data_IF_014699586187
#
_entry.id   IF_014699586187
#
_cell.length_a   1.000
_cell.length_b   1.000
_cell.length_c   1.000
_cell.angle_alpha   90.00
_cell.angle_beta   90.00
_cell.angle_gamma   90.00
#
_symmetry.space_group_name_H-M   'P 1'
#
loop_
_entity.id
_entity.type
_entity.pdbx_description
1 polymer ?
#
# COMPACT_ATOMS: atom_id res chain seq x y z
N UNK A 1 6.02 -7.67 -4.39
CA UNK A 1 6.28 -6.81 -3.69
C UNK A 1 6.94 -7.07 -2.22
N UNK A 2 6.97 -8.40 -1.94
CA UNK A 2 8.05 -8.42 -0.35
C UNK A 2 9.05 -8.68 -0.94
N UNK A 3 9.55 -9.50 -1.78
CA UNK A 3 11.02 -9.19 -1.92
C UNK A 3 11.44 -8.15 -2.66
N UNK A 4 10.61 -7.51 -3.05
CA UNK A 4 11.19 -5.93 -3.94
C UNK A 4 11.86 -5.34 -2.60
N UNK A 5 11.10 -5.21 -1.55
CA UNK A 5 11.24 -4.25 -0.38
C UNK A 5 12.31 -4.67 0.36
N UNK A 6 12.86 -6.10 0.24
CA UNK A 6 13.53 -7.03 1.54
C UNK A 6 14.68 -6.05 0.32
N UNK A 7 14.90 -6.54 -0.79
CA UNK A 7 16.00 -6.41 -1.69
C UNK A 7 16.82 -4.86 -1.41
N UNK A 8 15.67 -3.78 -1.55
CA UNK A 8 15.95 -2.74 -1.73
C UNK A 8 16.47 -2.10 -0.31
N UNK A 9 16.12 -2.69 1.05
CA UNK A 9 16.55 -2.19 2.14
C UNK A 9 17.61 -2.74 2.63
N UNK A 10 18.27 -4.05 1.98
CA UNK A 10 18.96 -4.49 2.28
C UNK A 10 20.22 -3.75 1.84
N UNK A 11 19.83 -3.28 0.33
CA UNK A 11 21.09 -2.32 -0.52
C UNK A 11 20.91 -0.69 -0.10
N UNK A 12 20.19 -0.19 0.26
CA UNK A 12 19.76 1.07 0.46
C UNK A 12 19.01 1.41 1.96
N UNK A 13 18.96 0.62 2.46
CA UNK A 13 18.42 1.19 4.22
C UNK A 13 16.95 1.14 3.98
N UNK A 14 16.30 1.47 5.07
CA UNK A 14 15.02 1.84 5.30
C UNK A 14 14.74 3.50 4.66
N UNK A 15 13.92 3.22 3.70
CA UNK A 15 13.52 4.59 3.37
C UNK A 15 12.36 5.20 4.53
N UNK A 16 12.08 6.73 3.94
CA UNK A 16 10.49 7.37 4.86
C UNK A 16 9.27 7.33 4.40
N UNK A 17 9.37 6.61 2.77
CA UNK A 17 8.30 5.58 2.68
C UNK A 17 8.25 4.56 1.41
N UNK A 18 7.45 4.01 1.42
CA UNK A 18 7.63 2.72 0.07
C UNK A 18 7.52 3.36 -1.19
N UNK A 19 7.26 4.82 -1.76
CA UNK A 19 7.20 5.47 -2.66
C UNK A 19 8.74 6.29 -2.86
N UNK A 20 9.24 6.23 -1.96
CA UNK A 20 10.53 6.87 -1.87
C UNK A 20 11.67 5.80 -2.65
N UNK A 21 11.39 4.41 -2.66
CA UNK A 21 12.34 3.67 -3.15
C UNK A 21 12.57 4.02 -4.81
N UNK A 22 11.24 4.73 -5.47
CA UNK A 22 11.54 5.31 -7.26
C UNK A 22 12.72 6.41 -7.36
N UNK A 23 12.73 6.61 -5.94
CA UNK A 23 13.87 8.20 -6.34
C UNK A 23 15.17 7.44 -5.97
N UNK A 24 15.63 6.92 -5.16
CA UNK A 24 16.72 5.75 -4.43
C UNK A 24 17.02 4.62 -5.22
N UNK A 25 16.23 3.90 -6.02
CA UNK A 25 16.66 3.28 -6.84
C UNK A 25 16.97 3.29 -8.31
N UNK A 26 17.87 2.85 -8.95
CA UNK A 26 19.08 3.01 -10.10
C UNK A 26 17.54 2.95 -11.73
N UNK A 27 16.66 2.18 -11.36
CA UNK A 27 15.28 1.49 -11.96
C UNK A 27 14.23 2.26 -11.49
N UNK A 28 13.87 3.42 -11.67
CA UNK A 28 12.76 4.20 -10.87
C UNK A 28 11.36 3.15 -11.52
N UNK A 29 11.66 2.81 -12.86
CA UNK A 29 10.20 2.25 -13.10
C UNK A 29 9.87 0.89 -12.70
N UNK A 30 10.60 0.02 -11.80
CA UNK A 30 10.40 -0.66 -11.29
C UNK A 30 9.41 -0.56 -9.80
N UNK A 31 9.27 0.86 -9.68
CA UNK A 31 8.30 0.50 -8.45
C UNK A 31 6.93 0.39 -9.16
N UNK A 32 6.55 1.69 -9.74
CA UNK A 32 5.45 1.51 -10.98
C UNK A 32 5.01 0.06 -11.15
N UNK A 33 6.10 -0.72 -11.76
CA UNK A 33 5.38 -1.91 -12.30
C UNK A 33 5.14 -3.40 -11.12
N UNK A 34 5.73 -3.37 -10.15
CA UNK A 34 5.70 -3.85 -9.14
C UNK A 34 4.25 -3.63 -8.32
N UNK A 35 4.21 -2.19 -8.22
CA UNK A 35 2.81 -1.99 -7.82
C UNK A 35 1.67 -2.01 -8.23
N UNK A 36 1.60 -1.55 -9.97
CA UNK A 36 0.48 -2.76 -11.36
C UNK A 36 0.53 -4.04 -10.71
N UNK A 37 1.27 -4.64 -10.91
CA UNK A 37 1.03 -5.81 -10.49
C UNK A 37 0.57 -6.31 -9.33
N UNK A 38 1.12 -5.84 -8.17
CA UNK A 38 0.85 -6.03 -6.93
C UNK A 38 -1.08 -5.83 -7.16
N UNK A 39 -1.63 -4.52 -7.59
CA UNK A 39 -3.14 -4.17 -7.72
C UNK A 39 -3.81 -5.28 -8.74
N UNK A 40 -3.09 -5.43 -9.88
CA UNK A 40 -3.37 -6.40 -10.60
C UNK A 40 -4.48 -7.64 -9.93
N UNK A 41 -2.82 -8.57 -9.16
CA UNK A 41 -3.74 -9.66 -8.20
C UNK A 41 -4.06 -9.27 -7.12
N UNK A 42 -4.41 -8.10 -6.55
CA UNK A 42 -5.29 -8.25 -5.58
C UNK A 42 -6.58 -7.46 -6.00
N UNK A 43 -6.91 -6.92 -7.14
CA UNK A 43 -8.27 -7.00 -8.00
C UNK A 43 -8.57 -7.47 -7.95
N UNK A 44 -9.24 -9.17 -8.19
CA UNK A 44 -10.15 -9.92 -8.27
C UNK A 44 -10.29 -10.32 -6.91
N UNK A 45 -9.63 -10.92 -6.16
CA UNK A 45 -9.97 -10.84 -4.47
C UNK A 45 -10.26 -9.99 -3.95
N UNK A 46 -10.28 -8.73 -4.00
CA UNK A 46 -11.21 -7.48 -3.14
C UNK A 46 -12.02 -7.06 -3.62
N UNK A 47 -12.21 -7.40 -5.48
CA UNK A 47 -13.86 -6.87 -5.60
C UNK A 47 -14.56 -8.15 -5.49
N UNK A 48 -14.40 -9.29 -5.49
CA UNK A 48 -14.99 -10.84 -5.36
C UNK A 48 -15.39 -11.26 -4.32
N UNK A 49 -14.48 -11.04 -3.23
CA UNK A 49 -14.96 -11.30 -1.86
C UNK A 49 -15.72 -9.78 -0.94
N UNK A 50 -15.75 -8.66 -1.41
CA UNK A 50 -15.85 -7.57 -0.86
C UNK A 50 -17.55 -7.55 -0.98
N UNK A 51 -18.48 -7.93 0.15
CA UNK A 51 -20.03 -7.48 -0.19
C UNK A 51 -20.17 -6.23 -0.48
N UNK A 52 -21.68 -6.41 -1.46
CA UNK A 52 -22.27 -4.97 -1.95
C UNK A 52 -22.20 -4.12 -1.34
N UNK A 53 -22.51 -4.07 -0.08
CA UNK A 53 -22.55 -2.71 1.27
C UNK A 53 -21.93 -1.72 1.43
N UNK A 54 -20.19 -2.39 0.61
CA UNK A 54 -19.10 -1.76 1.30
C UNK A 54 -18.08 -1.99 0.00
N UNK A 55 -18.94 -1.95 -1.17
CA UNK A 55 -17.78 -2.98 -2.15
C UNK A 55 -17.10 -1.41 -2.74
N UNK A 56 -17.45 -0.34 -2.62
CA UNK A 56 -17.11 1.16 -3.30
C UNK A 56 -15.31 1.13 -2.69
N UNK A 57 -15.28 0.55 -1.05
CA UNK A 57 -14.51 0.80 -0.57
C UNK A 57 -12.94 0.24 -1.61
N UNK A 58 -13.39 -1.32 -2.02
CA UNK A 58 -12.48 -2.08 -2.88
C UNK A 58 -12.27 -1.87 -4.20
N UNK A 59 -13.06 -0.57 -4.84
CA UNK A 59 -13.02 0.22 -5.99
C UNK A 59 -11.92 1.37 -5.69
N UNK A 60 -12.03 1.55 -4.40
CA UNK A 60 -11.58 3.11 -4.06
C UNK A 60 -9.81 2.76 -3.63
N UNK A 61 -9.58 1.42 -3.25
CA UNK A 61 -8.12 0.46 -2.90
C UNK A 61 -8.05 0.01 -4.46
N UNK A 62 -7.63 -0.35 -5.51
CA UNK A 62 -7.53 -0.30 -6.13
C UNK A 62 -7.44 0.82 -7.55
N UNK A 63 -7.95 1.80 -7.20
CA UNK A 63 -8.38 2.63 -7.78
C UNK A 63 -7.03 3.88 -7.51
N UNK A 64 -7.01 3.49 -6.07
CA UNK A 64 -5.82 4.27 -5.08
C UNK A 64 -4.39 3.63 -5.76
N UNK A 65 -4.04 2.48 -5.48
CA UNK A 65 -3.10 1.79 -6.46
C UNK A 65 -2.80 1.84 -7.51
N UNK A 66 -3.67 1.90 -8.55
CA UNK A 66 -3.13 2.74 -10.01
C UNK A 66 -3.08 4.08 -9.95
N UNK A 67 -3.45 5.00 -8.80
CA UNK A 67 -3.44 6.22 -9.52
C UNK A 67 -1.64 6.73 -8.49
N UNK A 68 -1.41 5.80 -7.74
CA UNK A 68 -0.06 6.00 -6.88
C UNK A 68 1.11 5.11 -8.08
N UNK A 69 0.91 4.04 -8.70
CA UNK A 69 1.52 3.86 -9.77
C UNK A 69 1.62 4.50 -10.60
N UNK A 70 0.66 5.37 -11.44
CA UNK A 70 0.41 6.16 -12.42
C UNK A 70 1.53 7.78 -12.18
N UNK A 71 1.44 7.74 -10.91
CA UNK A 71 2.11 8.88 -10.01
C UNK A 71 3.25 9.01 -9.43
N UNK A 72 4.02 7.95 -9.96
CA UNK A 72 5.39 7.29 -8.63
C UNK A 72 6.36 8.61 -8.29
N UNK A 73 6.62 9.67 -9.30
CA UNK A 73 7.40 11.13 -8.72
C UNK A 73 6.68 11.66 -8.03
N UNK A 74 6.50 11.79 -6.96
CA UNK A 74 5.70 11.99 -5.85
C UNK A 74 6.06 13.38 -5.60
N UNK A 75 7.56 13.93 -5.54
CA UNK A 75 8.59 14.96 -5.49
C UNK A 75 8.20 15.84 -6.30
N UNK A 76 7.31 16.36 -7.48
CA UNK A 76 6.97 17.27 -8.02
C UNK A 76 5.97 17.74 -7.34
N UNK A 77 5.78 18.95 -7.63
CA UNK A 77 4.52 19.38 -6.46
C UNK A 77 3.09 19.35 -7.29
N UNK A 78 2.95 19.24 -8.29
CA UNK A 78 1.25 18.72 -9.05
C UNK A 78 1.53 17.24 -8.66
N UNK A 79 2.45 16.11 -9.22
CA UNK A 79 2.06 15.08 -8.92
C UNK A 79 2.67 14.77 -7.66
N UNK A 80 3.14 15.41 -6.70
CA UNK A 80 2.86 14.60 -5.08
C UNK A 80 1.69 15.38 -4.50
N UNK A 81 0.91 16.33 -5.25
CA UNK A 81 -0.57 16.21 -4.78
C UNK A 81 -1.18 15.18 -4.94
N UNK A 82 -1.19 14.68 -6.12
CA UNK A 82 -1.92 13.69 -6.46
C UNK A 82 -1.80 12.11 -5.89
N UNK A 83 -0.29 11.70 -5.63
CA UNK A 83 -0.07 10.97 -5.19
C UNK A 83 -0.55 10.74 -3.47
N UNK A 84 -0.09 12.10 -3.27
CA UNK A 84 -0.30 11.53 -1.63
C UNK A 84 -1.70 11.91 -1.09
N UNK A 85 -3.32 12.51 -2.30
CA UNK A 85 -4.09 12.42 -2.04
C UNK A 85 -4.73 10.87 -2.38
N UNK A 86 -3.81 9.83 -3.12
CA UNK A 86 -4.63 8.59 -3.48
C UNK A 86 -3.77 8.17 -2.68
N UNK A 87 -2.77 8.36 -2.12
CA UNK A 87 -1.79 7.40 -1.39
C UNK A 87 -2.75 7.40 0.35
N UNK A 88 -3.27 8.44 0.38
CA UNK A 88 -4.60 8.56 1.56
C UNK A 88 -5.72 7.82 1.49
N UNK A 89 -6.13 8.21 0.60
CA UNK A 89 -7.03 7.92 -0.13
C UNK A 89 -7.23 6.04 0.24
N UNK A 90 -6.53 5.26 -0.45
CA UNK A 90 -6.11 4.11 -0.75
C UNK A 90 -5.98 2.95 0.78
N UNK A 91 -5.12 4.24 1.97
CA UNK A 91 -4.95 3.59 2.96
C UNK A 91 -5.87 3.72 3.77
N UNK A 92 -6.93 4.95 3.62
CA UNK A 92 -7.99 4.83 5.09
C UNK A 92 -9.20 3.94 4.02
N UNK A 93 -9.13 3.45 2.60
CA UNK A 93 -9.76 2.42 1.90
C UNK A 93 -9.74 1.30 2.47
N UNK A 94 -8.18 1.09 2.15
CA UNK A 94 -7.66 -0.21 2.46
C UNK A 94 -7.92 -0.54 4.43
N UNK A 95 -7.36 0.22 5.29
CA UNK A 95 -8.04 -0.24 6.66
C UNK A 95 -9.64 0.12 6.99
N UNK A 96 -10.58 0.69 6.84
CA UNK A 96 -11.76 0.27 6.78
C UNK A 96 -12.26 -1.28 6.00
N UNK A 97 -11.59 -1.33 5.22
CA UNK A 97 -12.32 -2.41 4.24
C UNK A 97 -11.83 -3.83 5.28
N UNK A 98 -10.73 -3.51 5.58
CA UNK A 98 -10.13 -5.06 6.81
C UNK A 98 -10.73 -4.77 7.75
N UNK A 99 -11.27 -3.67 8.37
CA UNK A 99 -12.16 -3.08 9.64
C UNK A 99 -13.45 -4.20 9.61
N UNK A 100 -13.62 -3.92 8.14
CA UNK A 100 -15.32 -4.49 7.58
C UNK A 100 -15.11 -5.78 7.48
N UNK A 101 -14.16 -6.33 6.70
CA UNK A 101 -14.37 -7.96 6.26
C UNK A 101 -13.34 -9.07 7.60
N UNK A 102 -12.45 -8.64 8.23
CA UNK A 102 -11.97 -9.32 9.46
C UNK A 102 -11.78 -9.14 10.32
N UNK A 103 -12.24 -7.57 10.61
CA UNK A 103 -12.35 -7.36 11.89
C UNK A 103 -10.54 -6.06 12.39
N UNK A 104 -10.60 -6.02 13.56
CA UNK A 104 -9.65 -5.25 13.68
C UNK A 104 -8.16 -5.19 12.82
N UNK A 105 -8.02 -4.56 12.44
CA UNK A 105 -6.41 -4.51 11.46
C UNK A 105 -4.89 -4.14 12.84
N UNK A 106 -4.86 -5.08 13.44
CA UNK A 106 -4.20 -5.60 14.12
C UNK A 106 -2.22 -5.03 13.74
N UNK A 107 -2.06 -5.28 12.38
CA UNK A 107 -0.74 -4.84 11.42
C UNK A 107 -0.59 -3.77 10.87
N UNK A 108 -1.45 -2.87 10.80
CA UNK A 108 -1.99 -1.87 10.57
C UNK A 108 -1.73 -1.00 11.70
N UNK A 109 -2.64 -1.85 12.81
CA UNK A 109 -1.74 -0.62 14.38
C UNK A 109 -0.41 -0.44 14.40
N UNK A 110 0.19 -2.12 14.34
CA UNK A 110 1.69 -2.23 14.84
C UNK A 110 2.31 -1.53 14.11
N UNK A 111 1.72 -1.20 12.58
CA UNK A 111 3.22 -0.35 11.58
C UNK A 111 2.77 1.06 12.51
N UNK A 112 1.42 2.02 12.91
CA UNK A 112 1.43 2.95 13.80
C UNK A 112 2.19 3.05 14.58
N UNK A 113 2.10 1.94 15.58
CA UNK A 113 2.72 2.06 17.11
C UNK A 113 4.76 2.37 16.69
N UNK A 114 5.16 1.26 15.79
CA UNK A 114 6.26 1.42 15.48
C UNK A 114 7.17 2.81 14.55
N UNK A 115 6.10 2.94 13.71
CA UNK A 115 5.87 4.23 13.20
C UNK A 115 6.11 5.95 14.27
N UNK A 116 5.24 5.77 15.32
CA UNK A 116 5.47 6.63 16.35
C UNK A 116 6.81 6.50 17.13
N UNK A 117 7.26 5.67 17.21
CA UNK A 117 8.74 5.54 17.96
C UNK A 117 9.57 5.71 16.77
N UNK A 118 9.64 5.86 15.75
CA UNK A 118 10.78 5.89 14.53
C UNK A 118 9.56 7.15 13.56
N UNK A 119 9.82 8.28 14.03
CA UNK A 119 9.25 9.42 13.28
C UNK A 119 9.68 9.85 11.88
N UNK A 120 10.75 9.27 11.64
CA UNK A 120 11.80 9.77 10.85
C UNK A 120 11.28 8.88 9.52
N UNK A 121 10.88 7.59 10.06
CA UNK A 121 10.11 6.49 8.99
C UNK A 121 8.66 6.46 9.25
N UNK A 122 8.15 7.20 9.94
CA UNK A 122 7.03 6.80 10.18
C UNK A 122 5.93 6.06 9.05
N UNK A 123 5.73 6.78 8.22
CA UNK A 123 5.32 6.80 6.61
C UNK A 123 5.35 5.25 6.00
N UNK A 124 7.29 5.02 6.06
CA UNK A 124 7.22 3.84 5.46
C UNK A 124 6.48 2.78 7.02
N UNK A 125 6.29 3.03 7.80
CA UNK A 125 6.22 1.82 8.50
C UNK A 125 4.55 1.69 8.80
N UNK A 126 3.93 2.62 8.60
CA UNK A 126 2.28 2.81 8.35
C UNK A 126 1.81 1.95 6.84
N UNK A 127 2.79 2.45 5.88
CA UNK A 127 2.19 1.94 4.57
C UNK A 127 2.65 0.36 4.87
N UNK A 128 3.67 -0.37 4.84
CA UNK A 128 4.69 -1.36 5.60
C UNK A 128 2.67 -2.48 5.81
N UNK A 129 2.78 -2.05 7.66
CA UNK A 129 1.68 -2.29 8.54
C UNK A 129 0.67 -2.32 7.76
N UNK A 130 0.18 -1.41 6.94
CA UNK A 130 -1.43 -1.89 5.76
C UNK A 130 -1.28 -2.69 4.85
N UNK A 131 0.19 -2.48 3.79
CA UNK A 131 0.17 -3.35 3.11
C UNK A 131 0.24 -5.05 3.58
N UNK A 132 1.10 -5.34 4.23
CA UNK A 132 0.66 -6.62 5.21
C UNK A 132 -1.02 -7.34 5.63
N UNK A 133 -1.06 -6.79 6.03
CA UNK A 133 -2.78 -6.34 6.49
C UNK A 133 -3.71 -6.96 5.23
N UNK A 134 -3.34 -6.20 4.40
CA UNK A 134 -4.39 -6.33 3.00
C UNK A 134 -3.55 -7.92 2.33
N UNK A 135 -2.37 -7.99 2.61
CA UNK A 135 -2.10 -9.32 1.73
C UNK A 135 -2.74 -10.66 2.97
N UNK A 136 -2.20 -10.58 4.13
CA UNK A 136 -3.46 -11.47 5.19
C UNK A 136 -4.44 -11.70 4.98
N UNK A 137 -5.46 -10.86 4.58
CA UNK A 137 -6.84 -10.74 4.64
C UNK A 137 -7.05 -11.24 3.51
N UNK A 138 -5.92 -10.98 2.28
CA UNK A 138 -6.62 -11.77 0.66
C UNK A 138 -5.96 -12.99 0.68
N UNK A 139 -4.83 -13.62 1.59
CA UNK A 139 -4.87 -14.90 2.00
C UNK A 139 -5.18 -15.78 2.34
N UNK A 140 -6.70 -15.21 3.52
CA UNK A 140 -7.61 -15.85 4.15
C UNK A 140 -8.78 -15.77 3.36
N UNK A 141 -9.11 -15.18 2.46
CA UNK A 141 -10.07 -15.03 1.26
C UNK A 141 -9.93 -15.85 0.23
N UNK A 142 -8.77 -16.12 -0.56
CA UNK A 142 -8.43 -16.78 -1.83
C UNK A 142 -8.80 -18.49 -1.21
N UNK A 143 -8.58 -18.95 0.12
CA UNK A 143 -8.84 -20.35 0.31
C UNK A 143 -10.42 -20.95 0.21
N UNK A 144 -11.38 -19.56 0.14
CA UNK A 144 -12.93 -19.35 0.71
C UNK A 144 -13.62 -19.65 -0.30
#
# INVERSE_FOLDING_TARGET
MVVYLFSFIGNNGIPTSISDTYYRNNKRWLFSAVLIVAASLALAPILNHTPESYKFLGFFIVAGIFFVAASPAFKDEFVGKVHCGAAIVLGVAAVVWIALTIGVPWLSLLGLTIGLFNLRNIVFWVEVGILIDVYRCLFYLLPA
#
